data_IF_002561333285
#
_entry.id   IF_002561333285
#
_cell.length_a   1.000
_cell.length_b   1.000
_cell.length_c   1.000
_cell.angle_alpha   90.00
_cell.angle_beta   90.00
_cell.angle_gamma   90.00
#
_symmetry.space_group_name_H-M   'P 1'
#
loop_
_entity.id
_entity.type
_entity.pdbx_description
1 polymer ?
#
# COMPACT_ATOMS: atom_id res chain seq x y z
N UNK A 1 10.37 -4.16 -8.93
CA UNK A 1 9.48 -3.75 -9.82
C UNK A 1 8.66 -2.58 -9.50
N UNK A 2 8.20 -1.17 -10.36
CA UNK A 2 6.96 -0.95 -10.12
C UNK A 2 5.62 -1.05 -10.29
N UNK A 3 4.53 -0.66 -9.42
CA UNK A 3 2.87 -1.49 -9.92
C UNK A 3 2.53 -0.31 -11.16
N UNK A 4 2.02 -1.26 -11.82
CA UNK A 4 1.14 -0.92 -13.27
C UNK A 4 1.08 0.96 -13.22
N UNK A 5 1.18 1.42 -13.51
CA UNK A 5 0.94 2.98 -13.75
C UNK A 5 1.83 3.62 -12.72
N UNK A 6 2.68 3.11 -11.89
CA UNK A 6 3.91 3.43 -11.12
C UNK A 6 4.89 3.54 -12.02
N UNK A 7 6.12 4.22 -11.58
CA UNK A 7 7.59 4.48 -12.16
C UNK A 7 7.71 4.26 -13.09
N UNK A 8 8.15 3.42 -14.16
CA UNK A 8 8.67 3.44 -15.39
C UNK A 8 8.00 1.89 -15.71
N UNK A 9 6.70 1.42 -15.11
CA UNK A 9 5.75 1.01 -15.81
C UNK A 9 4.91 1.38 -16.68
N UNK A 10 4.01 0.93 -17.47
CA UNK A 10 3.42 1.36 -18.41
C UNK A 10 1.84 1.65 -17.90
N UNK A 11 1.35 2.63 -18.38
CA UNK A 11 0.01 3.24 -17.83
C UNK A 11 -1.40 2.23 -18.38
N UNK A 12 -2.19 2.56 -17.90
CA UNK A 12 -3.18 1.61 -18.40
C UNK A 12 -4.40 2.20 -19.46
N UNK A 13 -4.47 1.78 -20.81
CA UNK A 13 -5.16 2.93 -22.23
C UNK A 13 -6.14 3.43 -21.31
N UNK A 14 -6.78 4.16 -21.62
CA UNK A 14 -7.61 4.95 -21.04
C UNK A 14 -8.67 4.99 -19.73
N UNK A 15 -7.55 5.21 -18.94
CA UNK A 15 -7.88 5.55 -17.19
C UNK A 15 -8.99 6.29 -17.02
N UNK A 16 -9.76 6.00 -16.12
CA UNK A 16 -10.62 6.60 -15.82
C UNK A 16 -10.62 6.21 -14.09
N UNK A 17 -12.16 6.78 -13.63
CA UNK A 17 -12.46 6.87 -11.74
C UNK A 17 -12.12 5.03 -11.37
N UNK A 18 -11.53 4.57 -10.38
CA UNK A 18 -11.45 3.38 -10.60
C UNK A 18 -10.30 2.27 -11.15
N UNK A 19 -10.07 2.92 -11.80
CA UNK A 19 -9.17 2.22 -13.11
C UNK A 19 -7.79 0.96 -12.16
N UNK A 20 -7.30 1.99 -11.18
CA UNK A 20 -6.01 1.64 -10.79
C UNK A 20 -6.33 1.01 -9.16
N UNK A 21 -7.28 0.40 -9.36
CA UNK A 21 -8.15 -0.79 -8.05
C UNK A 21 -6.94 -1.82 -7.43
N UNK A 22 -7.46 -2.21 -6.19
CA UNK A 22 -6.55 -3.24 -5.14
C UNK A 22 -6.89 -4.21 -6.73
N UNK A 23 -7.51 -4.57 -6.47
CA UNK A 23 -7.78 -6.19 -7.55
C UNK A 23 -7.06 -5.79 -8.80
N UNK A 24 -7.42 -4.47 -9.89
CA UNK A 24 -6.50 -4.50 -10.37
C UNK A 24 -4.83 -4.88 -10.63
N UNK A 25 -4.25 -4.12 -9.67
CA UNK A 25 -2.73 -4.34 -9.52
C UNK A 25 -2.35 -5.60 -9.01
N UNK A 26 -3.62 -6.34 -8.02
CA UNK A 26 -2.87 -7.75 -7.52
C UNK A 26 -2.82 -8.75 -9.07
N UNK A 27 -3.49 -8.46 -9.82
CA UNK A 27 -3.64 -9.19 -11.19
C UNK A 27 -2.66 -8.77 -11.75
N UNK A 28 -1.99 -8.02 -12.19
CA UNK A 28 -0.59 -7.57 -12.56
C UNK A 28 0.70 -8.17 -11.56
N UNK A 29 0.32 -8.15 -10.56
CA UNK A 29 1.32 -8.66 -9.40
C UNK A 29 1.10 -9.72 -9.88
N UNK A 30 -0.09 -10.92 -9.87
CA UNK A 30 0.14 -12.51 -9.77
C UNK A 30 0.40 -13.23 -10.73
N UNK A 31 0.14 -11.98 -12.23
CA UNK A 31 0.95 -12.37 -13.78
C UNK A 31 2.43 -12.01 -13.49
N UNK A 32 3.15 -10.71 -12.93
CA UNK A 32 4.37 -10.79 -13.09
C UNK A 32 5.28 -12.02 -12.22
N UNK A 33 4.78 -12.09 -10.74
CA UNK A 33 4.98 -13.43 -10.26
C UNK A 33 4.61 -15.12 -11.12
N UNK A 34 3.91 -14.97 -11.09
CA UNK A 34 4.05 -16.68 -12.23
C UNK A 34 4.79 -16.63 -13.65
N UNK A 35 5.17 -14.72 -14.00
CA UNK A 35 5.67 -15.32 -15.21
C UNK A 35 6.85 -15.08 -14.55
N UNK A 36 7.84 -15.39 -13.77
CA UNK A 36 9.17 -15.30 -13.18
C UNK A 36 9.25 -16.94 -12.78
N UNK A 37 8.22 -17.52 -12.88
CA UNK A 37 8.53 -18.99 -12.63
C UNK A 37 9.24 -19.46 -11.36
N UNK A 38 8.61 -18.79 -10.19
CA UNK A 38 8.87 -18.36 -8.66
C UNK A 38 8.21 -19.42 -8.06
N UNK A 39 8.52 -20.85 -8.24
CA UNK A 39 7.70 -22.12 -7.57
C UNK A 39 7.54 -22.36 -6.09
N UNK A 40 8.81 -22.12 -5.37
CA UNK A 40 8.56 -22.45 -4.05
C UNK A 40 9.80 -21.36 -3.43
N UNK A 41 9.49 -21.55 -1.87
CA UNK A 41 10.33 -20.36 -1.01
C UNK A 41 10.58 -19.34 -1.11
N UNK A 42 9.12 -18.89 -1.34
CA UNK A 42 9.33 -17.34 -1.54
C UNK A 42 9.45 -16.79 -0.15
N UNK A 43 9.85 -15.51 -0.28
CA UNK A 43 10.05 -14.78 0.82
C UNK A 43 9.37 -13.39 0.61
N UNK A 44 8.05 -13.13 0.73
CA UNK A 44 7.16 -11.69 0.27
C UNK A 44 7.99 -10.75 1.43
N UNK A 45 7.93 -9.22 1.44
CA UNK A 45 8.36 -8.27 1.91
C UNK A 45 7.18 -7.32 1.12
N UNK A 46 6.37 -6.92 1.89
CA UNK A 46 5.51 -5.79 2.00
C UNK A 46 5.56 -4.73 2.91
N UNK A 47 5.25 -3.31 2.06
CA UNK A 47 5.30 -2.16 2.56
C UNK A 47 3.70 -1.61 2.23
N UNK A 48 3.37 -0.59 2.89
CA UNK A 48 1.85 0.34 2.15
C UNK A 48 1.24 -0.87 1.52
N UNK A 49 0.80 -0.76 0.33
CA UNK A 49 0.10 -1.84 -0.25
C UNK A 49 0.63 -3.15 -0.63
N UNK A 50 1.76 -2.78 -0.49
CA UNK A 50 2.69 -4.18 -0.86
C UNK A 50 2.52 -5.32 0.37
N UNK A 51 2.17 -4.72 1.31
CA UNK A 51 1.50 -5.57 2.64
C UNK A 51 0.33 -6.61 2.12
N UNK A 52 -0.50 -5.82 2.17
CA UNK A 52 -2.23 -6.31 1.16
C UNK A 52 -1.95 -7.51 0.34
N UNK A 53 -1.23 -6.76 -0.53
CA UNK A 53 -1.32 -7.52 -2.12
C UNK A 53 -0.63 -8.89 -1.60
N UNK A 54 0.65 -9.28 -1.07
CA UNK A 54 1.60 -9.81 -0.71
C UNK A 54 1.01 -10.71 0.17
N UNK A 55 0.02 -10.31 1.15
CA UNK A 55 -0.52 -10.87 2.06
C UNK A 55 -1.76 -12.06 1.22
N UNK A 56 -2.46 -11.28 0.48
CA UNK A 56 -3.56 -11.54 -0.32
C UNK A 56 -2.56 -13.02 -1.82
N UNK A 57 -1.53 -12.80 -1.98
CA UNK A 57 -0.81 -13.67 -2.50
C UNK A 57 -0.64 -15.27 -1.77
N UNK A 58 0.07 -14.80 -0.49
CA UNK A 58 0.54 -16.07 0.31
C UNK A 58 -0.61 -16.47 0.42
N UNK A 59 -2.12 -15.91 0.79
CA UNK A 59 -3.17 -17.04 1.36
C UNK A 59 -3.68 -17.36 -0.17
N UNK A 60 -3.33 -17.50 -1.37
CA UNK A 60 -4.25 -18.00 -2.11
C UNK A 60 -2.47 -19.09 -2.92
N UNK A 61 -1.40 -18.51 -2.21
CA UNK A 61 -0.32 -19.66 -2.70
C UNK A 61 0.34 -20.14 -1.09
N UNK A 62 0.03 -20.53 -0.31
CA UNK A 62 0.61 -20.83 1.30
C UNK A 62 1.60 -22.14 0.68
N UNK A 63 1.84 -22.77 0.07
CA UNK A 63 2.22 -23.67 -0.20
C UNK A 63 3.61 -23.60 -0.62
N UNK A 64 4.03 -22.60 -1.17
CA UNK A 64 5.05 -21.70 -2.11
C UNK A 64 5.68 -20.65 -1.08
N UNK A 65 5.13 -20.22 -0.19
CA UNK A 65 5.29 -19.26 0.80
C UNK A 65 6.34 -19.30 1.68
N UNK A 66 7.39 -18.91 1.98
CA UNK A 66 8.31 -19.39 2.74
C UNK A 66 8.00 -18.72 4.36
N UNK A 67 8.24 -17.20 4.01
CA UNK A 67 7.69 -16.55 5.06
C UNK A 67 7.70 -14.92 4.49
N UNK A 68 6.95 -14.08 5.52
CA UNK A 68 6.17 -12.84 5.35
C UNK A 68 6.85 -11.68 5.95
N UNK A 69 7.45 -10.99 5.19
CA UNK A 69 8.23 -9.82 6.22
C UNK A 69 6.93 -8.36 5.55
N UNK A 70 6.74 -7.50 6.55
CA UNK A 70 6.28 -6.55 6.89
C UNK A 70 6.14 -5.27 7.90
N UNK A 71 5.89 -4.34 6.94
CA UNK A 71 6.17 -3.15 8.24
C UNK A 71 5.18 -1.55 7.60
N UNK A 72 5.04 -0.94 8.24
CA UNK A 72 4.14 0.29 8.00
C UNK A 72 3.49 0.04 6.49
N UNK A 73 2.32 -0.71 7.00
CA UNK A 73 1.39 -1.15 5.84
C UNK A 73 0.00 -1.49 6.73
N UNK A 74 -1.48 -1.63 5.36
CA UNK A 74 -2.14 -1.65 5.60
C UNK A 74 -2.83 -2.77 6.26
N UNK A 75 -2.61 -3.45 7.48
CA UNK A 75 -2.91 -4.80 8.02
C UNK A 75 -4.55 -5.21 8.55
N UNK A 76 -5.25 -4.29 8.76
CA UNK A 76 -6.13 -3.98 9.32
C UNK A 76 -7.16 -3.09 8.65
N UNK A 77 -8.86 -3.30 8.34
CA UNK A 77 -9.54 -2.47 7.80
C UNK A 77 -9.43 -0.99 9.02
N UNK A 78 -9.53 0.35 8.70
CA UNK A 78 -9.51 1.83 9.00
C UNK A 78 -11.09 2.05 9.38
N UNK A 79 -11.17 2.33 10.82
CA UNK A 79 -12.48 3.15 11.21
C UNK A 79 -11.77 4.38 11.31
N UNK A 80 -12.84 5.76 10.25
CA UNK A 80 -12.58 7.05 10.59
C UNK A 80 -12.40 7.72 12.03
N UNK A 81 -13.16 7.17 13.28
CA UNK A 81 -12.79 7.40 13.79
C UNK A 81 -11.86 7.43 14.98
N UNK A 82 -10.99 6.16 14.53
CA UNK A 82 -9.75 5.69 15.17
C UNK A 82 -8.29 6.72 14.66
N UNK A 83 -8.91 7.49 13.50
CA UNK A 83 -7.82 8.41 12.64
C UNK A 83 -7.74 9.44 13.17
N UNK A 84 -6.59 9.55 13.25
CA UNK A 84 -5.72 11.31 13.97
C UNK A 84 -5.86 12.49 12.83
N UNK A 85 -6.21 13.36 13.20
CA UNK A 85 -5.58 14.41 12.55
C UNK A 85 -3.96 15.04 11.90
N UNK A 86 -3.01 14.98 11.27
CA UNK A 86 -4.22 15.36 9.94
C UNK A 86 -4.53 14.49 9.08
N UNK A 87 -4.27 13.31 9.25
CA UNK A 87 -4.18 12.09 8.16
C UNK A 87 -5.96 11.98 7.83
N UNK A 88 -6.50 11.75 8.94
CA UNK A 88 -8.14 12.03 8.74
C UNK A 88 -8.93 12.93 7.30
N UNK A 89 -8.48 14.06 7.52
CA UNK A 89 -8.79 15.36 6.83
C UNK A 89 -8.00 14.72 5.62
N UNK A 90 -7.21 15.05 5.67
CA UNK A 90 -5.89 14.07 3.90
C UNK A 90 -6.83 13.60 3.06
N UNK A 91 -7.49 12.00 3.74
CA UNK A 91 -8.47 11.04 3.44
C UNK A 91 -9.35 11.37 2.63
N UNK A 92 -10.19 12.15 4.02
CA UNK A 92 -11.51 12.66 3.25
C UNK A 92 -11.51 13.50 2.30
N UNK A 93 -10.32 14.58 1.80
CA UNK A 93 -10.18 15.18 1.12
C UNK A 93 -10.24 14.66 -0.15
N UNK A 94 -8.81 13.77 -0.13
CA UNK A 94 -8.97 12.43 -1.73
C UNK A 94 -9.77 11.92 -1.54
N UNK A 95 -10.59 11.37 -0.97
CA UNK A 95 -11.93 10.91 -1.90
C UNK A 95 -13.18 12.11 -2.30
N UNK A 96 -13.02 12.87 -1.77
CA UNK A 96 -14.64 14.19 -2.43
C UNK A 96 -13.78 14.75 -3.84
N UNK A 97 -14.58 15.31 -4.52
CA UNK A 97 -13.90 15.91 -5.69
C UNK A 97 -13.18 16.92 -6.11
N UNK A 98 -12.52 17.55 -4.56
CA UNK A 98 -11.36 18.17 -3.93
C UNK A 98 -10.50 17.65 -4.49
N UNK A 99 -9.95 15.76 -4.44
CA UNK A 99 -9.42 15.27 -4.14
C UNK A 99 -9.06 14.88 -5.82
N UNK A 100 -9.76 15.06 -6.71
CA UNK A 100 -9.41 15.05 -8.18
C UNK A 100 -8.88 16.38 -8.68
N UNK A 101 -9.23 17.43 -8.49
CA UNK A 101 -8.08 18.10 -8.40
C UNK A 101 -7.02 18.36 -8.39
N UNK A 102 -6.89 18.25 -6.64
CA UNK A 102 -6.00 18.40 -6.09
C UNK A 102 -4.56 17.22 -7.00
N UNK A 103 -4.62 16.19 -7.11
CA UNK A 103 -3.84 15.25 -7.01
C UNK A 103 -3.66 15.40 -8.90
N UNK A 104 -5.20 15.18 -9.69
CA UNK A 104 -5.26 15.04 -11.43
C UNK A 104 -3.99 16.66 -11.48
N UNK A 105 -4.80 17.61 -11.37
CA UNK A 105 -3.92 18.88 -12.13
C UNK A 105 -2.71 19.34 -11.24
N UNK A 106 -2.87 19.53 -9.85
CA UNK A 106 -1.95 19.50 -8.66
C UNK A 106 -0.39 19.22 -8.49
N UNK A 107 -0.83 17.89 -8.67
CA UNK A 107 0.38 16.62 -8.90
C UNK A 107 0.78 16.51 -7.44
N UNK A 108 -0.90 17.14 -6.45
CA UNK A 108 -0.71 17.19 -4.97
C UNK A 108 0.11 16.08 -4.67
N UNK A 109 -0.19 14.43 -4.63
CA UNK A 109 0.40 13.22 -3.75
C UNK A 109 1.99 13.55 -4.21
N UNK A 110 2.86 13.91 -5.41
CA UNK A 110 4.10 13.99 -5.10
C UNK A 110 4.80 14.98 -4.61
N UNK A 111 3.81 16.24 -5.11
CA UNK A 111 4.47 17.50 -4.40
C UNK A 111 4.27 17.73 -2.91
N UNK A 112 3.14 17.23 -2.99
CA UNK A 112 3.25 17.64 -1.19
C UNK A 112 3.10 16.24 -0.03
N UNK A 113 2.41 15.27 -0.56
CA UNK A 113 2.45 14.39 0.14
C UNK A 113 3.91 13.50 -0.14
N UNK A 114 4.40 13.39 -0.76
CA UNK A 114 6.19 12.40 -1.43
C UNK A 114 6.88 14.15 -0.96
N UNK A 115 6.59 15.06 -1.32
CA UNK A 115 8.19 16.13 -1.18
C UNK A 115 7.89 16.63 0.08
N UNK A 116 7.17 16.63 1.20
CA UNK A 116 7.34 17.18 2.11
C UNK A 116 7.74 16.10 3.94
N UNK A 117 7.18 14.96 3.23
CA UNK A 117 7.15 14.19 4.20
C UNK A 117 8.20 13.44 5.03
N UNK A 118 9.24 13.30 3.97
CA UNK A 118 10.48 12.23 4.77
C UNK A 118 10.59 13.33 6.08
N UNK A 119 11.56 12.54 6.87
CA UNK A 119 12.45 13.40 8.19
C UNK A 119 13.51 13.84 7.29
N UNK A 120 14.29 13.58 6.55
CA UNK A 120 15.31 14.06 5.64
C UNK A 120 14.36 14.66 4.18
N UNK A 121 14.42 15.95 3.64
CA UNK A 121 13.87 16.23 2.23
C UNK A 121 14.60 16.23 1.57
N UNK A 122 13.75 15.26 0.44
CA UNK A 122 14.07 15.13 -1.12
C UNK A 122 15.19 15.71 -2.02
N UNK A 123 15.55 15.28 -1.94
CA UNK A 123 16.79 16.42 -3.22
C UNK A 123 15.86 16.49 -4.64
N UNK A 124 16.02 18.19 -5.38
CA UNK A 124 15.55 18.21 -6.43
C UNK A 124 16.08 16.77 -7.42
N UNK A 125 16.99 16.36 -7.37
CA UNK A 125 16.87 15.22 -8.44
C UNK A 125 16.14 14.07 -8.15
N UNK A 126 16.06 13.90 -6.60
CA UNK A 126 15.10 12.96 -6.18
C UNK A 126 13.42 13.49 -6.64
N UNK A 127 13.36 14.25 -6.21
CA UNK A 127 12.01 14.76 -6.66
C UNK A 127 11.72 14.57 -7.96
N UNK A 128 12.70 14.93 -8.97
CA UNK A 128 12.62 14.76 -10.44
C UNK A 128 12.14 13.34 -10.89
N UNK A 129 12.99 12.37 -10.09
CA UNK A 129 12.37 10.78 -10.54
C UNK A 129 11.07 10.48 -10.12
N UNK A 130 10.59 10.74 -9.22
CA UNK A 130 9.83 11.18 -9.04
C UNK A 130 7.90 11.73 -9.51
N UNK A 131 8.35 12.89 -10.11
CA UNK A 131 7.91 13.38 -11.02
C UNK A 131 7.59 12.52 -12.12
N UNK A 132 8.55 12.28 -12.68
CA UNK A 132 8.93 11.50 -13.98
C UNK A 132 7.16 11.03 -14.80
N UNK A 133 6.81 9.94 -14.01
CA UNK A 133 5.81 9.27 -14.20
C UNK A 133 4.66 10.08 -14.42
N UNK A 134 4.43 11.12 -13.89
CA UNK A 134 3.51 11.94 -13.58
C UNK A 134 3.68 13.62 -13.40
N UNK A 135 4.34 13.69 -14.69
CA UNK A 135 4.45 14.74 -15.82
C UNK A 135 3.17 15.86 -16.05
N UNK A 136 2.02 14.71 -16.95
CA UNK A 136 1.23 15.47 -18.03
C UNK A 136 -0.02 15.59 -16.71
N UNK A 137 -0.58 16.51 -16.60
CA UNK A 137 -2.31 16.99 -15.80
C UNK A 137 -3.03 15.26 -16.19
N UNK A 138 -3.97 15.35 -15.30
CA UNK A 138 -5.15 14.38 -15.68
C UNK A 138 -4.90 12.94 -15.05
N UNK A 139 -5.42 12.37 -16.44
CA UNK A 139 -5.32 10.39 -16.23
C UNK A 139 -3.92 9.94 -15.88
N UNK A 140 -3.20 10.43 -16.45
CA UNK A 140 -1.43 10.10 -16.30
C UNK A 140 -1.29 10.29 -14.60
N UNK A 141 -2.12 10.97 -14.02
CA UNK A 141 -1.85 11.37 -12.46
C UNK A 141 -2.89 9.99 -11.62
N UNK A 142 -3.52 9.71 -12.32
CA UNK A 142 -4.72 8.68 -11.87
C UNK A 142 -4.44 7.72 -10.95
N UNK A 143 -3.13 6.66 -11.00
CA UNK A 143 -2.64 6.04 -9.85
C UNK A 143 -2.52 6.66 -8.64
N UNK A 144 -2.02 7.74 -8.30
CA UNK A 144 -1.49 8.54 -7.60
C UNK A 144 -2.86 8.66 -6.47
N UNK A 145 -3.97 9.13 -7.44
CA UNK A 145 -5.54 9.57 -6.70
C UNK A 145 -6.41 8.18 -5.93
N UNK A 146 -6.24 7.01 -7.31
CA UNK A 146 -7.00 5.80 -7.24
C UNK A 146 -6.67 4.82 -5.72
N UNK A 147 -4.98 4.67 -6.09
CA UNK A 147 -4.68 4.18 -4.38
C UNK A 147 -4.89 4.50 -3.32
N UNK A 148 -5.09 6.09 -2.69
CA UNK A 148 -5.41 6.23 -1.80
C UNK A 148 -6.70 6.10 -1.40
N UNK A 149 -7.77 6.41 -2.26
CA UNK A 149 -9.08 5.71 -2.45
C UNK A 149 -9.60 4.27 -1.98
N UNK A 150 -8.44 3.61 -2.09
CA UNK A 150 -8.74 2.01 -2.41
C UNK A 150 -8.55 2.02 -0.56
N UNK A 151 -7.76 2.53 0.81
CA UNK A 151 -7.84 2.39 1.98
C UNK A 151 -8.76 1.92 2.21
N UNK A 152 -9.51 0.94 2.59
CA UNK A 152 -10.86 0.50 3.50
C UNK A 152 -10.91 1.29 4.96
N UNK A 153 -11.46 2.56 4.80
CA UNK A 153 -12.36 3.56 5.71
C UNK A 153 -13.80 3.32 6.08
N UNK A 154 -13.89 2.27 7.26
CA UNK A 154 -15.28 2.82 7.36
C UNK A 154 -16.22 1.79 6.50
N UNK A 155 -15.39 0.41 6.11
CA UNK A 155 -15.82 -0.47 5.39
C UNK A 155 -15.24 -0.30 3.21
N UNK A 156 -15.49 0.89 2.96
CA UNK A 156 -15.20 1.62 1.58
C UNK A 156 -13.90 1.77 1.15
N UNK A 157 -13.78 1.00 -0.11
CA UNK A 157 -14.57 0.09 -0.43
C UNK A 157 -14.45 -1.18 0.15
N UNK A 158 -15.94 -1.39 -0.16
CA UNK A 158 -16.36 -3.05 0.54
C UNK A 158 -15.65 -3.85 0.31
N UNK A 159 -15.12 -4.44 -1.37
CA UNK A 159 -14.43 -5.21 -1.78
C UNK A 159 -13.04 -5.39 -0.95
N UNK A 160 -12.04 -4.19 -0.95
CA UNK A 160 -10.79 -4.36 -0.38
C UNK A 160 -11.27 -4.35 1.16
N UNK A 161 -12.44 -3.78 1.82
CA UNK A 161 -12.38 -4.11 3.02
C UNK A 161 -12.86 -5.82 3.55
N UNK A 162 -13.29 -6.44 2.75
CA UNK A 162 -13.51 -7.59 2.75
C UNK A 162 -12.01 -8.26 2.54
N UNK A 163 -11.33 -8.22 1.56
CA UNK A 163 -10.44 -8.77 1.16
C UNK A 163 -8.65 -8.54 2.76
N UNK A 164 -8.97 -7.41 3.63
CA UNK A 164 -8.09 -6.77 4.16
C UNK A 164 -8.51 -7.84 5.14
N UNK A 165 -10.07 -8.00 5.41
CA UNK A 165 -10.40 -8.79 6.83
C UNK A 165 -9.86 -10.21 6.57
N UNK A 166 -9.67 -11.03 5.35
CA UNK A 166 -9.58 -12.18 5.06
C UNK A 166 -7.65 -12.60 5.18
N UNK A 167 -7.04 -11.35 4.70
CA UNK A 167 -5.67 -11.54 4.75
C UNK A 167 -5.29 -11.40 6.64
N UNK A 168 -6.33 -10.66 7.42
CA UNK A 168 -6.01 -10.38 8.72
C UNK A 168 -6.29 -11.57 9.11
N UNK A 169 -7.17 -12.57 9.22
CA UNK A 169 -7.52 -13.80 9.62
C UNK A 169 -6.41 -14.28 9.43
N UNK A 170 -5.36 -14.54 7.88
CA UNK A 170 -4.90 -15.55 7.80
C UNK A 170 -3.61 -15.32 8.33
N UNK A 171 -3.30 -14.30 8.32
CA UNK A 171 -1.80 -13.60 9.33
C UNK A 171 -1.96 -14.22 10.61
N UNK A 172 -3.10 -14.20 11.50
CA UNK A 172 -3.52 -14.43 12.72
C UNK A 172 -3.35 -16.22 12.76
N UNK A 173 -4.06 -16.67 11.68
CA UNK A 173 -4.02 -18.34 11.82
C UNK A 173 -2.57 -19.12 11.27
N UNK A 174 -2.00 -18.86 10.09
CA UNK A 174 -1.26 -19.25 9.70
C UNK A 174 0.35 -19.49 10.48
N UNK A 175 0.90 -20.69 10.20
CA UNK A 175 2.32 -21.05 10.95
C UNK A 175 3.65 -20.40 10.30
N UNK A 176 2.92 -19.74 8.67
CA UNK A 176 4.37 -19.19 7.76
C UNK A 176 4.55 -18.04 8.81
N UNK A 177 6.36 -18.32 8.77
CA UNK A 177 6.99 -17.75 9.85
C UNK A 177 7.01 -15.89 8.89
N UNK A 178 6.66 -15.18 10.13
CA UNK A 178 6.31 -13.87 10.02
C UNK A 178 7.70 -12.80 10.61
N UNK A 179 7.66 -11.91 9.99
CA UNK A 179 8.98 -10.60 10.57
C UNK A 179 7.87 -9.28 10.67
N UNK A 180 7.96 -8.82 11.57
CA UNK A 180 7.13 -7.78 11.95
C UNK A 180 8.31 -6.41 11.93
N UNK A 181 8.60 -5.59 10.74
CA UNK A 181 9.47 -4.55 11.08
C UNK A 181 8.71 -3.43 11.61
N UNK A 182 9.16 -2.86 12.42
CA UNK A 182 8.60 -1.17 13.67
C UNK A 182 9.67 -0.47 13.00
N UNK A 183 9.07 0.63 12.94
CA UNK A 183 9.65 1.72 12.55
C UNK A 183 9.42 2.89 13.46
N UNK A 184 10.73 3.33 14.00
CA UNK A 184 10.95 4.46 14.91
C UNK A 184 11.19 5.53 14.26
N UNK A 185 10.44 6.90 13.58
CA UNK A 185 9.00 6.79 13.96
C UNK A 185 8.48 5.91 12.96
N UNK A 186 7.65 5.45 13.12
CA UNK A 186 6.43 4.72 12.21
C UNK A 186 5.26 5.88 12.27
N UNK A 187 4.46 5.45 11.26
CA UNK A 187 3.32 6.39 10.88
C UNK A 187 1.57 5.71 10.64
N UNK A 188 1.94 4.62 9.67
CA UNK A 188 0.95 3.55 9.07
C UNK A 188 0.63 2.74 10.34
N UNK A 189 1.44 1.99 11.20
CA UNK A 189 1.28 1.26 12.24
C UNK A 189 1.28 2.20 13.51
N UNK A 190 0.20 2.39 14.06
CA UNK A 190 -0.27 3.16 15.51
C UNK A 190 0.26 2.02 16.59
N UNK A 191 0.82 2.33 17.43
CA UNK A 191 1.18 1.47 18.63
C UNK A 191 -0.05 0.51 19.10
N UNK A 192 -1.13 0.27 19.40
CA UNK A 192 -2.24 -0.47 19.28
C UNK A 192 -2.31 -1.54 18.38
N UNK A 193 -2.04 -1.31 17.18
CA UNK A 193 -1.94 -2.12 16.10
C UNK A 193 -0.50 -3.16 16.12
N UNK A 194 0.57 -2.32 16.48
CA UNK A 194 1.90 -3.14 16.57
C UNK A 194 1.55 -4.29 17.47
N UNK A 195 0.88 -3.57 19.00
CA UNK A 195 0.53 -4.68 20.07
C UNK A 195 -0.79 -5.66 19.51
N UNK A 196 -1.43 -5.86 18.89
CA UNK A 196 -2.36 -6.56 18.03
C UNK A 196 -1.66 -7.82 17.15
N UNK A 197 -0.94 -7.14 16.61
CA UNK A 197 0.17 -7.95 15.60
C UNK A 197 1.29 -8.84 16.24
N UNK A 198 1.70 -8.43 17.54
CA UNK A 198 2.45 -9.31 18.40
C UNK A 198 1.86 -10.57 18.42
N UNK A 199 0.26 -10.73 18.53
CA UNK A 199 -0.57 -11.75 18.91
C UNK A 199 -0.37 -13.01 17.75
N UNK A 200 0.30 -12.54 16.17
CA UNK A 200 -0.01 -13.86 15.13
C UNK A 200 1.29 -14.72 15.85
N UNK A 201 0.69 -15.90 14.78
CA UNK A 201 1.38 -17.04 15.57
C UNK A 201 3.10 -16.72 14.40
N UNK A 202 3.73 -17.61 15.49
CA UNK A 202 5.34 -17.49 14.85
C UNK A 202 5.60 -16.18 13.67
N UNK A 203 5.70 -15.40 14.48
CA UNK A 203 6.51 -14.07 14.28
C UNK A 203 7.36 -13.65 15.25
N UNK A 204 8.62 -13.14 14.53
CA UNK A 204 9.47 -12.70 14.79
C UNK A 204 9.26 -11.10 14.94
N UNK A 205 9.96 -9.72 15.55
CA UNK A 205 9.94 -8.28 15.41
C UNK A 205 11.80 -8.13 15.30
N UNK A 206 11.52 -6.72 14.80
CA UNK A 206 12.48 -6.18 14.74
C UNK A 206 12.29 -4.41 14.83
N UNK A 207 13.52 -3.94 15.24
CA UNK A 207 13.18 -2.04 15.27
C UNK A 207 13.80 -1.93 14.30
N UNK A 208 13.74 -0.46 13.46
CA UNK A 208 14.28 0.52 12.90
C UNK A 208 14.24 1.40 13.29
N UNK A 209 15.39 2.11 13.62
CA UNK A 209 14.79 3.71 13.86
C UNK A 209 15.59 4.49 12.41
N UNK A 210 15.03 5.75 12.27
CA UNK A 210 15.65 6.36 11.09
C UNK A 210 15.68 8.04 11.45
#
# INVERSE_FOLDING_TARGET
DSMIGMGDSDKLDNPGHMTYTFDTHFEYLSELIKSLNLNEKITLVGQDWGGPLSIKWARENSDKVRGICYFETVIAPIKSEEMQEPLKSLFMMLRSEKGDKKVLEENFFVEKMLGTDPITPLSEETMAVYRKPFLNPGEDRRPTLDWPRQIPIDKEPKHVHEEVKKNLSFMMETEIPKLLIIAEPGRLMPKPLIEFCRKFKNQSEATVKG
#
